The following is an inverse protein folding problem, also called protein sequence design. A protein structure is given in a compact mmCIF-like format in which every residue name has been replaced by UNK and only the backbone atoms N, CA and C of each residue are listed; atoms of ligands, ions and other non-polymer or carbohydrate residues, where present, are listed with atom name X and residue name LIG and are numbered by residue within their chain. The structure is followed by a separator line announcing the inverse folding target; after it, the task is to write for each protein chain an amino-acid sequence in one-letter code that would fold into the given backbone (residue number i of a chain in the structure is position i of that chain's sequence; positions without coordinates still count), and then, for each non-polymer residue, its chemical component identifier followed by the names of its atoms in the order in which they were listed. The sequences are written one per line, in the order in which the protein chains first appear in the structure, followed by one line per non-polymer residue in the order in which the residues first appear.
data_IF_349119243117
#
_entry.id   IF_349119243117
#
_cell.length_a   1.000
_cell.length_b   1.000
_cell.length_c   1.000
_cell.angle_alpha   90.00
_cell.angle_beta   90.00
_cell.angle_gamma   90.00
#
_symmetry.space_group_name_H-M   'P 1'
#
loop_
_entity.id
_entity.type
_entity.pdbx_description
1 polymer ?
#
# COMPACT_ATOMS: atom_id res chain seq x y z
N UNK A 1 -13.97 13.93 -6.56
CA UNK A 1 -14.15 13.63 -5.34
C UNK A 1 -14.68 14.91 -4.49
N UNK A 2 -15.55 15.49 -3.57
CA UNK A 2 -15.36 16.49 -3.06
C UNK A 2 -14.81 16.30 -1.41
N UNK A 3 -13.77 16.47 -1.04
CA UNK A 3 -12.75 16.17 0.00
C UNK A 3 -13.58 16.70 1.50
N UNK A 4 -13.95 17.72 1.30
CA UNK A 4 -14.49 18.63 2.32
C UNK A 4 -15.35 17.69 3.28
N UNK A 5 -16.57 17.25 2.13
CA UNK A 5 -17.69 16.83 2.88
C UNK A 5 -17.77 15.07 3.04
N UNK A 6 -16.54 14.61 2.72
CA UNK A 6 -16.06 13.29 2.46
C UNK A 6 -15.11 12.92 3.24
N UNK A 7 -15.91 11.33 4.27
CA UNK A 7 -15.45 10.65 5.14
C UNK A 7 -14.53 9.69 4.42
N UNK A 8 -13.54 9.53 4.33
CA UNK A 8 -12.50 8.65 4.14
C UNK A 8 -11.86 7.52 5.25
N UNK A 9 -11.51 6.13 4.59
CA UNK A 9 -10.89 5.16 5.29
C UNK A 9 -9.54 4.90 4.97
N UNK A 10 -8.51 5.32 5.62
CA UNK A 10 -7.26 4.99 5.37
C UNK A 10 -7.08 3.33 6.13
N UNK A 11 -6.51 2.36 5.71
CA UNK A 11 -6.16 1.02 6.26
C UNK A 11 -4.19 1.66 5.91
N UNK A 12 -3.50 0.89 7.22
CA UNK A 12 -2.23 1.19 7.38
C UNK A 12 -1.78 2.68 7.48
N UNK A 13 -2.36 3.72 7.79
CA UNK A 13 -2.69 4.97 7.33
C UNK A 13 -1.44 5.68 8.71
N UNK A 14 -1.16 4.65 9.47
CA UNK A 14 0.19 5.33 10.74
C UNK A 14 1.39 4.89 9.75
N UNK A 15 1.63 4.12 8.92
CA UNK A 15 2.64 3.72 8.12
C UNK A 15 3.73 4.56 7.30
N UNK A 16 4.55 4.55 6.72
CA UNK A 16 5.41 5.08 6.02
C UNK A 16 4.25 6.04 4.84
N UNK A 17 3.87 5.38 3.58
CA UNK A 17 3.37 5.75 2.75
C UNK A 17 1.37 6.25 2.86
N UNK A 18 1.15 5.10 4.09
CA UNK A 18 -0.12 5.40 4.56
C UNK A 18 -0.70 6.78 5.53
N UNK A 19 0.88 7.53 6.30
CA UNK A 19 0.85 8.96 6.81
C UNK A 19 1.18 10.13 5.72
N UNK A 20 1.88 9.58 5.30
CA UNK A 20 1.95 11.13 4.19
C UNK A 20 0.43 11.26 3.37
N UNK A 21 0.19 10.34 2.87
CA UNK A 21 -1.74 10.02 2.55
C UNK A 21 -2.48 10.86 3.21
N UNK A 22 -2.33 10.67 4.45
CA UNK A 22 -3.64 10.91 5.58
C UNK A 22 -3.01 12.24 5.50
N UNK A 23 -1.79 13.06 5.86
CA UNK A 23 -1.57 14.33 5.67
C UNK A 23 -2.19 14.70 4.74
N UNK A 24 -1.96 14.54 3.12
CA UNK A 24 -2.48 14.90 2.39
C UNK A 24 -4.45 14.98 2.14
N UNK A 25 -4.59 14.31 2.48
CA UNK A 25 -5.80 13.70 2.62
C UNK A 25 -7.05 14.81 3.92
N UNK A 26 -6.09 15.20 4.75
CA UNK A 26 -6.42 16.51 6.30
C UNK A 26 -6.06 17.94 5.67
N UNK A 27 -5.25 17.93 4.56
CA UNK A 27 -5.26 19.31 4.09
C UNK A 27 -5.73 19.17 3.05
N UNK A 28 -6.76 18.96 2.39
CA UNK A 28 -8.13 18.88 1.40
C UNK A 28 -9.16 18.90 2.46
N UNK A 29 -8.99 18.59 3.63
CA UNK A 29 -10.11 18.93 4.63
C UNK A 29 -11.29 17.49 4.48
N UNK A 30 -11.06 16.56 3.93
CA UNK A 30 -11.20 15.02 4.25
C UNK A 30 -11.13 15.17 5.42
N UNK A 31 -12.68 14.15 6.02
CA UNK A 31 -12.74 13.30 7.55
C UNK A 31 -12.02 12.09 7.54
N UNK A 32 -11.02 11.96 7.55
CA UNK A 32 -9.46 10.80 7.53
C UNK A 32 -10.15 9.67 9.07
N UNK A 33 -10.48 8.56 8.72
CA UNK A 33 -10.62 7.36 9.51
C UNK A 33 -9.13 7.22 9.62
N UNK A 34 -8.12 6.60 10.16
CA UNK A 34 -7.19 5.88 10.09
C UNK A 34 -7.33 4.33 10.96
N UNK A 35 -7.48 3.46 10.23
CA UNK A 35 -6.80 2.08 10.88
C UNK A 35 -5.69 1.42 10.56
N UNK A 36 -5.16 1.13 11.82
CA UNK A 36 -3.88 0.66 11.57
C UNK A 36 -3.33 -0.55 12.73
N UNK A 37 -3.33 -1.99 13.11
CA UNK A 37 -2.30 -2.85 14.32
C UNK A 37 -1.24 -1.96 14.58
N UNK A 38 -0.70 -0.98 14.08
CA UNK A 38 0.88 -0.64 14.34
C UNK A 38 2.33 -1.58 14.48
N UNK A 39 2.16 -2.68 13.37
CA UNK A 39 2.98 -3.66 13.15
C UNK A 39 3.64 -3.27 13.01
N UNK A 40 4.06 -2.07 11.80
CA UNK A 40 5.06 -1.63 11.10
C UNK A 40 4.82 0.47 11.08
N UNK A 41 3.44 0.80 11.40
CA UNK A 41 2.94 1.95 11.37
C UNK A 41 3.63 2.27 13.06
N UNK A 42 3.61 3.92 12.75
CA UNK A 42 3.90 4.36 13.75
C UNK A 42 2.92 5.64 14.32
N UNK A 43 2.19 5.39 15.75
CA UNK A 43 1.35 6.73 15.86
C UNK A 43 1.61 7.84 15.76
N UNK A 44 2.90 8.41 16.12
CA UNK A 44 3.55 9.32 15.69
C UNK A 44 3.42 10.57 14.75
N UNK A 45 3.27 9.36 13.41
CA UNK A 45 3.55 10.06 12.58
C UNK A 45 2.20 10.68 12.08
N UNK A 46 1.48 10.67 12.91
CA UNK A 46 -0.55 11.30 12.89
C UNK A 46 -0.88 11.73 14.23
N UNK A 47 -0.09 11.35 14.99
CA UNK A 47 -0.35 12.00 16.43
C UNK A 47 -0.98 13.59 16.54
N UNK A 48 -0.66 14.38 15.40
CA UNK A 48 -0.66 15.72 15.55
C UNK A 48 -2.12 16.11 14.86
N UNK A 49 -2.52 15.15 13.96
CA UNK A 49 -3.51 15.17 13.27
C UNK A 49 -5.01 14.30 13.95
N UNK A 50 -4.61 13.19 15.38
CA UNK A 50 -5.42 12.61 16.40
C UNK A 50 -5.46 13.96 17.08
N UNK A 51 -4.41 14.48 17.57
CA UNK A 51 -4.87 15.49 19.03
C UNK A 51 -5.86 16.53 18.49
N UNK A 52 -5.84 17.07 17.34
CA UNK A 52 -6.54 17.81 16.76
C UNK A 52 -7.91 17.77 16.32
N UNK A 53 -8.38 16.27 16.04
CA UNK A 53 -9.97 15.78 16.10
C UNK A 53 -10.15 15.64 14.53
N UNK A 54 -9.10 15.95 13.54
CA UNK A 54 -8.81 15.63 11.95
C UNK A 54 -8.89 14.47 12.02
N UNK A 55 -8.22 13.41 12.51
CA UNK A 55 -8.57 12.16 12.28
C UNK A 55 -8.80 11.14 13.37
N UNK A 56 -9.61 10.24 12.92
CA UNK A 56 -10.13 9.30 14.08
C UNK A 56 -9.15 8.20 13.75
N UNK A 57 -8.58 7.72 14.81
CA UNK A 57 -7.51 6.48 14.93
C UNK A 57 -7.95 5.61 15.82
N UNK A 58 -8.13 4.15 14.70
CA UNK A 58 -8.41 2.91 15.40
C UNK A 58 -7.28 2.10 15.32
N UNK A 59 -7.21 1.71 16.78
CA UNK A 59 -5.87 0.58 16.37
C UNK A 59 -6.48 -0.77 16.78
N UNK A 60 -6.93 -1.51 15.70
CA UNK A 60 -7.21 -2.66 15.24
C UNK A 60 -6.45 -3.86 14.26
N UNK A 61 -6.50 -5.10 13.83
CA UNK A 61 -6.34 -5.73 13.11
C UNK A 61 -7.44 -6.03 12.14
N UNK A 62 -7.44 -5.89 11.22
CA UNK A 62 -8.43 -5.99 10.50
C UNK A 62 -8.82 -7.26 9.95
N UNK A 63 -8.15 -8.69 10.18
CA UNK A 63 -8.03 -9.75 10.14
C UNK A 63 -9.10 -10.21 11.44
N UNK A 64 -9.20 -9.45 12.39
CA UNK A 64 -10.04 -9.67 13.16
C UNK A 64 -11.19 -9.59 13.14
N UNK A 65 -12.31 -10.64 13.78
CA UNK A 65 -13.65 -10.49 13.58
C UNK A 65 -14.23 -8.98 13.37
N UNK A 66 -15.05 -8.56 13.04
CA UNK A 66 -16.08 -7.08 12.89
C UNK A 66 -15.12 -6.23 12.64
N UNK A 67 -13.93 -5.93 12.71
CA UNK A 67 -13.06 -4.85 12.50
C UNK A 67 -13.20 -3.81 11.39
N UNK A 68 -12.91 -5.08 10.29
CA UNK A 68 -13.34 -4.30 8.83
C UNK A 68 -14.84 -4.18 8.74
N UNK A 69 -15.95 -3.90 9.22
CA UNK A 69 -16.53 -3.41 9.05
C UNK A 69 -17.57 -2.55 9.91
N UNK A 70 -16.24 -2.56 11.38
CA UNK A 70 -16.06 -1.32 12.26
C UNK A 70 -15.78 -0.42 11.04
N UNK A 71 -14.38 -0.05 10.63
CA UNK A 71 -13.60 0.54 9.93
C UNK A 71 -14.44 0.99 8.45
N UNK A 72 -14.96 0.41 7.84
CA UNK A 72 -15.68 0.46 6.67
C UNK A 72 -17.56 1.72 7.24
N UNK A 73 -17.66 1.82 8.24
CA UNK A 73 -18.90 2.04 9.00
C UNK A 73 -18.89 3.31 8.84
N UNK A 74 -20.28 4.07 7.85
CA UNK A 74 -20.17 5.29 7.12
C UNK A 74 -19.06 6.44 6.57
N UNK A 75 -18.54 5.89 6.05
CA UNK A 75 -17.14 6.12 4.63
C UNK A 75 -17.59 5.85 3.73
N UNK A 76 -16.89 6.54 2.67
CA UNK A 76 -17.45 6.76 1.17
C UNK A 76 -16.40 6.43 0.52
N UNK A 77 -14.90 6.24 0.79
CA UNK A 77 -14.16 6.16 0.05
C UNK A 77 -12.89 5.20 1.06
N UNK A 78 -12.12 4.26 0.48
CA UNK A 78 -11.40 4.06 1.01
C UNK A 78 -10.13 3.59 0.36
N UNK A 79 -8.73 3.78 1.02
CA UNK A 79 -7.60 3.71 0.30
C UNK A 79 -6.77 2.70 1.30
N UNK A 80 -6.93 1.46 1.10
CA UNK A 80 -6.76 0.66 1.22
C UNK A 80 -4.81 -0.24 0.91
N UNK A 81 -3.92 0.35 2.67
CA UNK A 81 -3.01 0.44 2.27
C UNK A 81 -2.29 -0.63 3.56
N UNK A 82 -2.82 -0.79 3.95
CA UNK A 82 -2.57 -2.39 5.31
C UNK A 82 -2.18 -3.70 4.78
N UNK A 83 -1.09 -4.04 4.44
CA UNK A 83 -0.86 -5.09 4.16
C UNK A 83 0.65 -5.65 5.25
N UNK A 84 1.04 -7.34 4.94
CA UNK A 84 1.95 -7.82 5.67
C UNK A 84 3.36 -7.79 4.53
N UNK A 85 3.91 -6.71 4.66
CA UNK A 85 4.96 -6.43 3.25
C UNK A 85 6.69 -5.98 4.05
N UNK A 86 7.25 -6.23 3.12
CA UNK A 86 9.12 -5.78 3.37
C UNK A 86 9.60 -5.54 1.74
N UNK A 87 10.81 -5.20 2.67
CA UNK A 87 11.30 -5.37 1.61
C UNK A 87 12.01 -6.71 1.00
N UNK A 88 13.04 -6.47 -0.17
CA UNK A 88 13.45 -8.18 -0.67
C UNK A 88 13.25 -9.03 0.10
N UNK A 89 14.16 -9.12 1.08
CA UNK A 89 14.57 -10.27 2.21
C UNK A 89 13.37 -10.68 2.66
N UNK A 90 12.48 -9.68 2.95
CA UNK A 90 11.57 -9.80 3.96
C UNK A 90 9.90 -10.56 3.36
N UNK A 91 10.05 -10.46 2.38
CA UNK A 91 9.03 -10.98 1.05
C UNK A 91 9.26 -12.48 0.90
N UNK A 92 10.66 -12.74 0.84
CA UNK A 92 11.28 -13.91 0.32
C UNK A 92 10.97 -15.22 1.23
N UNK A 93 11.57 -14.27 2.95
CA UNK A 93 11.38 -15.60 3.89
C UNK A 93 10.20 -15.62 4.58
N UNK A 94 9.55 -14.74 4.39
CA UNK A 94 7.80 -14.22 5.25
C UNK A 94 6.37 -14.91 4.48
N UNK A 95 6.76 -16.31 3.42
CA UNK A 95 5.84 -16.29 2.68
C UNK A 95 4.81 -16.38 3.20
N UNK A 96 4.53 -17.20 4.29
CA UNK A 96 2.99 -17.32 5.29
C UNK A 96 2.11 -16.20 5.53
N UNK A 97 3.77 -14.97 6.34
CA UNK A 97 3.17 -13.63 6.44
C UNK A 97 1.94 -12.94 5.51
N UNK A 98 2.83 -13.02 4.32
CA UNK A 98 2.76 -12.38 3.30
C UNK A 98 1.14 -13.12 2.45
N UNK A 99 1.36 -14.45 3.22
CA UNK A 99 -0.35 -15.09 2.08
C UNK A 99 -1.67 -14.29 3.19
N UNK A 100 -1.44 -13.86 4.13
CA UNK A 100 -2.33 -13.37 5.26
C UNK A 100 -2.77 -12.21 4.39
N UNK A 101 -2.33 -11.85 3.86
CA UNK A 101 -2.50 -10.60 3.02
C UNK A 101 -4.60 -11.04 2.64
N UNK A 102 -4.50 -12.43 1.67
CA UNK A 102 -5.46 -12.88 0.89
C UNK A 102 -6.66 -12.74 1.79
N UNK A 103 -6.61 -12.90 3.46
CA UNK A 103 -7.70 -12.44 4.27
C UNK A 103 -8.03 -12.12 4.35
N UNK A 104 -7.00 -10.64 4.84
CA UNK A 104 -7.21 -8.91 5.33
C UNK A 104 -7.82 -8.24 3.70
N UNK A 105 -7.79 -8.66 2.67
CA UNK A 105 -7.81 -7.92 1.62
C UNK A 105 -9.62 -8.40 1.19
N UNK A 106 -9.86 -9.50 1.60
CA UNK A 106 -11.10 -10.18 1.06
C UNK A 106 -11.93 -9.57 2.41
N UNK A 107 -11.57 -9.55 3.63
CA UNK A 107 -12.40 -9.45 4.43
C UNK A 107 -12.43 -7.63 4.21
N UNK A 108 -11.50 -7.26 4.37
CA UNK A 108 -12.16 -5.59 4.12
C UNK A 108 -13.01 -5.36 2.79
N UNK A 109 -12.97 -5.86 1.69
CA UNK A 109 -13.52 -5.90 0.53
C UNK A 109 -14.60 -5.94 0.49
N UNK A 110 -15.04 -7.03 1.57
CA UNK A 110 -16.45 -7.50 1.55
C UNK A 110 -17.46 -6.31 2.69
N UNK A 111 -16.67 -6.14 3.67
CA UNK A 111 -17.30 -4.95 4.34
C UNK A 111 -17.58 -4.05 3.47
N UNK A 112 -16.44 -3.40 2.92
CA UNK A 112 -16.44 -2.16 2.09
C UNK A 112 -17.72 -1.91 1.23
N UNK A 113 -17.99 -3.06 0.21
CA UNK A 113 -19.20 -3.65 -0.01
C UNK A 113 -20.55 -3.55 0.34
N UNK A 114 -20.39 -4.02 1.80
CA UNK A 114 -21.84 -4.17 2.83
C UNK A 114 -22.18 -3.14 3.17
N UNK A 115 -20.95 -1.81 3.40
CA UNK A 115 -21.39 -0.53 3.68
C UNK A 115 -21.66 0.03 2.68
N UNK A 116 -21.44 0.15 1.31
CA UNK A 116 -22.15 0.67 0.13
C UNK A 116 -20.95 1.67 -0.12
N UNK A 117 -19.70 1.27 0.10
CA UNK A 117 -18.32 1.87 -0.52
C UNK A 117 -18.47 2.56 -1.59
N UNK A 118 -18.15 3.56 -2.23
CA UNK A 118 -18.27 4.04 -3.53
C UNK A 118 -17.24 3.77 -4.26
N UNK A 119 -16.42 3.99 -3.54
CA UNK A 119 -14.49 3.20 -4.26
C UNK A 119 -13.50 3.25 -3.34
N UNK A 120 -12.53 1.88 -3.48
CA UNK A 120 -11.77 1.41 -3.18
C UNK A 120 -10.26 1.77 -4.22
N UNK A 121 -9.60 2.69 -3.44
CA UNK A 121 -8.08 2.72 -3.46
C UNK A 121 -7.19 1.94 -3.41
N UNK A 122 -6.89 0.68 -3.97
CA UNK A 122 -5.67 -0.34 -3.45
C UNK A 122 -4.53 -0.14 -3.85
N UNK A 123 -3.84 -0.87 -2.60
CA UNK A 123 -2.45 -0.08 -2.73
C UNK A 123 -2.15 -2.05 -3.61
N UNK A 124 -1.61 -2.10 -4.69
CA UNK A 124 -1.05 -2.80 -5.62
C UNK A 124 0.63 -3.15 -5.56
N UNK A 125 1.02 -3.78 -6.22
CA UNK A 125 2.49 -3.65 -6.12
C UNK A 125 3.29 -3.95 -7.40
N UNK A 126 4.58 -3.66 -7.84
CA UNK A 126 5.37 -4.12 -8.87
C UNK A 126 5.10 -5.55 -9.02
N UNK A 127 5.27 -6.56 -7.64
CA UNK A 127 5.30 -8.07 -7.58
C UNK A 127 4.08 -8.37 -8.25
N UNK A 128 3.28 -7.94 -8.91
CA UNK A 128 2.04 -8.54 -9.83
C UNK A 128 2.79 -8.92 -10.89
N UNK A 129 3.50 -8.34 -11.46
CA UNK A 129 4.18 -8.27 -13.08
C UNK A 129 4.89 -9.53 -12.99
N UNK A 130 4.97 -10.23 -14.24
CA UNK A 130 5.42 -11.67 -14.38
C UNK A 130 7.33 -11.79 -14.39
N UNK A 131 7.18 -12.93 -13.69
CA UNK A 131 8.53 -13.08 -13.39
C UNK A 131 9.30 -13.12 -14.68
N UNK A 132 8.99 -14.11 -15.36
CA UNK A 132 9.59 -14.49 -16.80
C UNK A 132 9.81 -13.75 -18.02
N UNK A 133 9.39 -12.56 -17.85
CA UNK A 133 9.61 -11.08 -18.35
C UNK A 133 10.73 -10.41 -17.92
N UNK A 134 10.51 -10.61 -17.00
CA UNK A 134 11.56 -9.51 -15.72
C UNK A 134 13.32 -10.86 -15.44
N UNK A 135 13.41 -11.79 -16.23
CA UNK A 135 14.85 -12.63 -16.14
C UNK A 135 15.85 -12.14 -17.40
N UNK A 136 16.06 -11.24 -17.90
CA UNK A 136 17.51 -10.85 -18.76
C UNK A 136 17.03 -9.24 -17.93
N UNK A 137 18.60 -9.08 -17.29
CA UNK A 137 18.62 -8.05 -16.91
C UNK A 137 19.49 -6.93 -17.99
N UNK A 138 20.30 -7.56 -19.32
CA UNK A 138 20.55 -6.66 -20.30
C UNK A 138 19.22 -5.97 -21.04
N UNK A 139 18.34 -6.30 -20.89
CA UNK A 139 16.91 -5.78 -21.71
C UNK A 139 16.10 -4.87 -20.70
N UNK A 140 16.22 -3.58 -21.36
CA UNK A 140 15.11 -2.20 -20.46
C UNK A 140 14.36 -2.77 -21.13
N UNK A 141 12.76 -3.29 -19.79
CA UNK A 141 11.53 -3.95 -19.96
C UNK A 141 10.79 -2.49 -19.25
N UNK A 142 10.03 -2.28 -19.81
CA UNK A 142 8.86 -0.93 -19.22
C UNK A 142 7.79 -1.65 -18.90
N UNK A 143 7.15 -1.57 -18.37
CA UNK A 143 6.24 -2.77 -17.05
C UNK A 143 4.69 -1.66 -17.39
N UNK A 144 4.12 -2.28 -18.35
CA UNK A 144 2.81 -1.57 -18.86
C UNK A 144 1.46 -2.08 -17.96
N UNK A 145 0.78 -2.05 -17.63
CA UNK A 145 -0.54 -2.42 -16.92
C UNK A 145 -1.16 -3.45 -18.09
N UNK A 146 -0.92 -3.92 -19.02
CA UNK A 146 -1.51 -4.83 -19.55
C UNK A 146 -0.79 -6.17 -19.58
N UNK A 147 0.86 -6.22 -19.15
CA UNK A 147 1.22 -7.21 -19.12
C UNK A 147 1.21 -8.21 -17.77
N UNK A 148 -0.10 -7.70 -17.02
CA UNK A 148 -0.48 -8.45 -16.35
C UNK A 148 -1.70 -9.23 -16.39
N UNK A 149 -1.21 -10.15 -17.05
CA UNK A 149 -3.25 -11.07 -17.04
C UNK A 149 -2.34 -12.40 -17.61
N UNK A 150 -2.99 -13.66 -18.02
CA UNK A 150 -2.97 -14.81 -17.91
C UNK A 150 -1.93 -15.04 -19.41
N UNK A 151 -0.70 -15.79 -19.23
CA UNK A 151 -0.11 -16.67 -17.77
C UNK A 151 0.15 -16.10 -16.64
N UNK A 152 -0.46 -15.88 -15.70
CA UNK A 152 -0.06 -14.99 -14.53
C UNK A 152 1.11 -15.73 -13.78
N UNK A 153 2.18 -14.77 -13.32
CA UNK A 153 3.18 -15.37 -12.93
C UNK A 153 3.88 -14.28 -11.61
N UNK A 154 3.30 -13.97 -11.02
CA UNK A 154 3.39 -13.02 -9.90
C UNK A 154 4.87 -13.40 -9.00
N UNK A 155 5.58 -12.12 -8.34
CA UNK A 155 6.78 -12.35 -7.61
C UNK A 155 6.42 -13.09 -6.18
N UNK A 156 6.63 -14.42 -5.80
CA UNK A 156 6.10 -14.95 -4.66
C UNK A 156 4.47 -14.74 -4.25
N UNK A 157 4.67 -15.08 -2.61
CA UNK A 157 3.11 -14.97 -1.94
C UNK A 157 2.75 -13.85 -2.19
N UNK A 158 3.85 -12.75 -1.44
CA UNK A 158 3.21 -11.11 -1.48
C UNK A 158 2.64 -10.61 -3.21
N UNK A 159 3.29 -11.02 -3.84
CA UNK A 159 2.92 -10.43 -5.39
C UNK A 159 1.47 -11.29 -5.55
N UNK A 160 1.63 -12.63 -5.48
CA UNK A 160 0.15 -13.62 -5.63
C UNK A 160 -1.13 -12.78 -4.65
N UNK A 161 -0.50 -12.56 -3.55
CA UNK A 161 -1.58 -11.87 -3.14
C UNK A 161 -2.10 -10.67 -3.11
N UNK A 162 -1.66 -9.61 -3.91
CA UNK A 162 -1.57 -8.62 -4.49
C UNK A 162 -2.63 -8.74 -5.93
N UNK A 163 -2.03 -9.95 -6.43
CA UNK A 163 -2.51 -10.07 -8.16
C UNK A 163 -4.33 -10.43 -7.54
N UNK A 164 -3.99 -11.24 -6.28
CA UNK A 164 -5.75 -11.87 -6.08
C UNK A 164 -6.55 -10.62 -5.55
N UNK A 165 -5.84 -9.84 -4.98
CA UNK A 165 -6.80 -8.51 -4.33
C UNK A 165 -6.99 -7.36 -5.78
N UNK A 166 -6.19 -7.24 -6.31
CA UNK A 166 -6.99 -6.63 -7.76
C UNK A 166 -7.96 -7.63 -8.65
N UNK A 167 -7.53 -8.93 -9.05
CA UNK A 167 -8.60 -10.00 -9.28
C UNK A 167 -9.72 -9.73 -8.40
N UNK A 168 -9.84 -9.78 -7.49
CA UNK A 168 -11.12 -9.71 -6.53
C UNK A 168 -12.05 -8.20 -6.46
N UNK A 169 -11.14 -7.69 -6.67
CA UNK A 169 -11.41 -5.87 -6.66
C UNK A 169 -12.06 -6.12 -7.98
N UNK A 170 -11.88 -6.69 -9.43
CA UNK A 170 -12.69 -6.72 -10.60
C UNK A 170 -13.60 -8.04 -10.36
N UNK A 171 -14.09 -8.67 -9.70
CA UNK A 171 -15.10 -9.07 -9.67
C UNK A 171 -15.92 -8.84 -8.67
N UNK A 172 -15.85 -8.08 -7.73
CA UNK A 172 -16.29 -6.79 -6.76
C UNK A 172 -17.37 -6.32 -7.69
N UNK A 173 -16.27 -5.17 -8.85
CA UNK A 173 -17.47 -4.58 -9.98
C UNK A 173 -18.03 -5.04 -10.98
N UNK A 174 -17.51 -6.63 -11.45
CA UNK A 174 -18.33 -7.02 -12.01
C UNK A 174 -19.50 -7.60 -11.49
N UNK A 175 -19.71 -7.74 -10.44
CA UNK A 175 -20.92 -8.69 -9.82
C UNK A 175 -21.83 -7.62 -8.92
N UNK A 176 -21.19 -6.64 -8.38
CA UNK A 176 -21.70 -5.86 -7.89
C UNK A 176 -21.49 -4.46 -7.75
N UNK A 177 -20.97 -3.87 -9.10
CA UNK A 177 -20.97 -2.37 -9.11
C UNK A 177 -19.55 -1.61 -8.44
N UNK A 178 -18.95 -2.36 -7.59
CA UNK A 178 -18.30 -1.33 -6.99
C UNK A 178 -16.92 -1.14 -7.33
N UNK A 179 -16.94 0.23 -7.41
CA UNK A 179 -15.66 0.55 -8.20
C UNK A 179 -14.22 0.59 -7.35
N UNK A 180 -13.42 0.68 -8.32
CA UNK A 180 -11.95 0.55 -7.45
C UNK A 180 -10.81 0.89 -8.82
N UNK A 181 -9.54 1.57 -7.70
CA UNK A 181 -8.30 1.38 -8.51
C UNK A 181 -7.54 0.93 -8.04
N UNK A 182 -6.79 0.08 -8.56
CA UNK A 182 -5.28 -0.60 -8.37
C UNK A 182 -4.09 0.07 -8.48
N UNK A 183 -3.35 1.11 -7.43
CA UNK A 183 -2.13 1.52 -7.69
C UNK A 183 -0.78 0.79 -7.55
N UNK A 184 -0.13 0.24 -8.73
CA UNK A 184 0.93 -0.56 -8.97
C UNK A 184 1.92 0.17 -8.05
N UNK A 185 2.09 -0.06 -6.79
CA UNK A 185 3.58 0.11 -6.35
C UNK A 185 5.16 0.08 -6.62
N UNK A 186 5.88 0.70 -6.64
CA UNK A 186 7.33 -0.02 -7.29
C UNK A 186 8.18 0.66 -6.11
N UNK A 187 9.32 0.48 -6.02
CA UNK A 187 10.70 1.20 -4.52
C UNK A 187 9.72 2.83 -4.40
N UNK A 188 9.23 2.78 -3.42
CA UNK A 188 8.72 3.89 -2.77
C UNK A 188 10.22 4.42 -1.69
N UNK A 189 10.79 5.89 -1.74
CA UNK A 189 11.36 6.66 -1.08
C UNK A 189 11.00 7.68 -0.09
N UNK A 190 11.19 8.13 1.11
CA UNK A 190 11.07 9.10 1.40
C UNK A 190 11.07 9.30 2.92
N UNK A 191 10.55 11.01 3.50
CA UNK A 191 10.44 10.53 4.92
C UNK A 191 9.95 9.71 5.62
N UNK A 192 10.20 9.04 6.87
CA UNK A 192 9.13 8.22 7.15
C UNK A 192 9.91 6.61 7.06
N UNK A 193 10.21 5.99 5.53
CA UNK A 193 10.37 5.25 4.90
C UNK A 193 11.54 4.44 5.94
N UNK A 194 11.15 3.17 5.36
CA UNK A 194 11.88 2.08 6.72
C UNK A 194 13.07 1.99 6.37
N UNK A 195 14.02 2.22 7.66
CA UNK A 195 15.64 1.56 7.33
C UNK A 195 15.98 0.86 6.53
N UNK A 196 14.83 -0.65 6.21
CA UNK A 196 15.49 -1.91 5.40
C UNK A 196 15.24 -1.61 4.01
N UNK A 197 14.30 -0.37 3.20
CA UNK A 197 14.40 -0.20 2.03
C UNK A 197 16.02 0.67 1.92
N UNK A 198 16.05 -0.41 0.64
CA UNK A 198 17.78 -0.17 0.21
C UNK A 198 18.14 1.38 0.13
N UNK A 199 17.23 2.22 -0.31
CA UNK A 199 17.75 4.13 -0.36
C UNK A 199 17.93 4.41 0.96
N UNK A 200 17.15 4.16 2.08
CA UNK A 200 16.97 4.84 3.23
C UNK A 200 18.41 3.90 4.05
N UNK A 201 18.41 2.79 3.80
CA UNK A 201 19.37 2.11 3.87
C UNK A 201 21.11 2.53 3.37
N UNK A 202 20.82 3.09 1.84
CA UNK A 202 21.93 3.75 1.57
C UNK A 202 22.60 5.38 2.14
N UNK A 203 21.73 5.84 2.57
CA UNK A 203 21.67 7.22 3.03
C UNK A 203 22.09 7.05 4.45
N UNK A 204 21.39 6.60 5.10
CA UNK A 204 21.75 5.93 6.76
C UNK A 204 23.41 5.57 6.08
N UNK A 205 23.80 4.45 5.72
CA UNK A 205 25.62 4.22 5.48
C UNK A 205 26.39 5.48 5.44
N UNK A 206 25.97 6.41 4.26
CA UNK A 206 26.71 7.55 3.89
C UNK A 206 26.42 8.32 5.02
N UNK A 207 25.41 8.57 5.87
CA UNK A 207 24.77 9.91 7.20
C UNK A 207 26.30 9.02 8.10
N UNK A 208 25.98 7.87 8.45
CA UNK A 208 26.93 7.66 9.36
C UNK A 208 29.03 7.29 9.34
N UNK A 209 29.02 7.76 8.04
CA UNK A 209 30.32 7.53 7.25
C UNK A 209 30.66 6.06 7.59
N UNK A 210 29.99 5.21 7.29
CA UNK A 210 30.83 3.87 7.16
C UNK A 210 31.66 3.32 6.14
N UNK A 211 32.49 2.64 6.66
CA UNK A 211 33.86 2.69 5.90
C UNK A 211 34.41 1.03 6.36
N UNK A 212 33.93 0.61 5.44
CA UNK A 212 34.02 0.29 4.17
C UNK A 212 31.51 0.64 3.54
N UNK A 213 32.40 1.50 2.57
CA UNK A 213 30.58 1.56 2.45
C UNK A 213 29.95 0.20 1.44
N UNK A 214 29.12 -0.54 2.28
CA UNK A 214 28.35 -1.46 1.71
C UNK A 214 27.40 -1.68 0.77
N UNK A 215 27.53 -2.35 -0.59
CA UNK A 215 26.29 -2.48 -1.52
C UNK A 215 26.33 -3.47 -1.43
N UNK A 216 24.97 -4.40 -1.55
CA UNK A 216 24.67 -6.09 -1.47
C UNK A 216 24.62 -5.60 -3.38
N UNK A 217 25.19 -6.88 -3.49
CA UNK A 217 25.41 -7.28 -4.90
C UNK A 217 26.33 -6.63 -5.14
N UNK A 218 26.24 -6.71 -6.87
CA UNK A 218 27.17 -6.00 -8.14
C UNK A 218 27.37 -4.80 -8.07
N UNK A 219 26.05 -4.02 -7.48
CA UNK A 219 25.80 -2.75 -7.73
C UNK A 219 25.37 -2.36 -9.48
N UNK A 220 24.96 -3.61 -10.16
CA UNK A 220 24.46 -3.38 -11.02
C UNK A 220 22.90 -3.55 -11.66
N UNK A 221 22.20 -3.34 -10.47
CA UNK A 221 20.67 -3.50 -10.18
C UNK A 221 20.16 -2.15 -10.29
N UNK A 222 19.35 -2.01 -11.44
CA UNK A 222 18.49 -1.18 -12.18
C UNK A 222 17.31 -0.98 -11.31
N UNK A 223 16.83 -0.15 -10.49
CA UNK A 223 15.56 0.24 -9.97
C UNK A 223 14.55 1.47 -10.35
N UNK A 224 13.36 1.49 -10.27
CA UNK A 224 12.84 2.55 -10.19
C UNK A 224 12.30 3.14 -8.65
N UNK A 225 12.88 4.36 -8.70
CA UNK A 225 12.67 4.87 -7.31
C UNK A 225 11.28 6.20 -7.65
N UNK A 226 10.47 5.90 -6.77
CA UNK A 226 9.47 7.22 -6.86
C UNK A 226 9.33 7.98 -5.41
N UNK A 227 9.48 9.13 -5.08
CA UNK A 227 9.24 9.70 -4.13
C UNK A 227 7.86 9.56 -3.69
N UNK A 228 8.15 9.60 -2.26
CA UNK A 228 6.01 9.65 -1.49
C UNK A 228 5.51 10.49 -1.50
N UNK A 229 5.74 11.30 -2.10
CA UNK A 229 4.86 12.83 -2.55
C UNK A 229 3.73 12.70 -3.66
N UNK A 230 5.07 12.07 -4.82
CA UNK A 230 4.81 11.37 -6.17
C UNK A 230 3.73 10.19 -6.21
N UNK A 231 3.63 9.04 -5.45
CA UNK A 231 3.05 7.84 -4.91
C UNK A 231 1.66 8.40 -4.21
N UNK A 232 1.37 9.30 -3.50
CA UNK A 232 0.66 9.95 -3.00
C UNK A 232 -0.30 11.12 -3.73
N UNK A 233 0.08 11.63 -4.50
CA UNK A 233 -0.70 12.61 -5.79
C UNK A 233 -0.94 11.56 -6.43
N UNK A 234 -0.47 10.66 -7.10
CA UNK A 234 -1.39 9.79 -7.71
C UNK A 234 -2.11 8.70 -7.17
N UNK A 235 -1.43 8.16 -6.17
CA UNK A 235 -2.91 7.82 -5.44
C UNK A 235 -4.09 8.54 -4.86
N UNK A 236 -4.04 9.46 -4.51
CA UNK A 236 -5.17 10.42 -4.73
C UNK A 236 -6.43 10.70 -6.20
N UNK A 237 -5.41 11.71 -7.06
CA UNK A 237 -5.67 10.80 -8.42
C UNK A 237 -6.15 9.81 -9.06
N UNK A 238 -6.03 8.81 -8.19
CA UNK A 238 -6.75 7.10 -8.45
C UNK A 238 -7.73 7.35 -7.73
N UNK A 239 -8.40 8.24 -6.64
CA UNK A 239 -9.52 8.38 -6.34
C UNK A 239 -10.72 9.22 -6.90
N UNK A 240 -10.04 9.96 -7.70
CA UNK A 240 -10.68 11.17 -8.75
C UNK A 240 -11.15 10.33 -10.14
#
# INVERSE_FOLDING_TARGET
VNWQDSTVLVTGGASFIGSHLTDALVERGARVRVVDNLSSGRLANIQGHVDSGKVEFIQADLTEPGFAQQAAAGVQLVFHLAADHGGRGYVDLHQAACATNLALDGMLFRACHQAGIEKVVYASSGCVYPNHLQTDPGQVLYLTEDLVGPPCDADNMYGWAKLMGELTLQAFFRDWGMKSASCRYFTVYGERGHENHAVIAMIARAFIGQNPYVVWGNGEQIRNWTHVDDIVAGTILAAE
#
